data_IF_881409508436
#
_entry.id   IF_881409508436
#
_cell.length_a   1.000
_cell.length_b   1.000
_cell.length_c   1.000
_cell.angle_alpha   90.00
_cell.angle_beta   90.00
_cell.angle_gamma   90.00
#
_symmetry.space_group_name_H-M   'P 1'
#
loop_
_entity.id
_entity.type
_entity.pdbx_description
1 polymer ?
#
# COMPACT_ATOMS: atom_id res chain seq x y z
N UNK A 1 -13.40 -10.85 -18.65
CA UNK A 1 -12.14 -10.15 -18.64
C UNK A 1 -12.26 -8.47 -18.89
N UNK A 2 -12.51 -8.40 -19.94
CA UNK A 2 -12.54 -6.72 -20.85
C UNK A 2 -13.40 -5.73 -20.33
N UNK A 3 -14.41 -6.35 -19.26
CA UNK A 3 -15.65 -5.48 -18.86
C UNK A 3 -15.69 -5.41 -17.06
N UNK A 4 -14.68 -6.26 -16.50
CA UNK A 4 -14.52 -6.45 -15.07
C UNK A 4 -14.29 -5.07 -14.41
N UNK A 5 -13.14 -4.44 -14.70
CA UNK A 5 -12.56 -2.90 -14.36
C UNK A 5 -13.29 -1.79 -15.17
N UNK A 6 -14.09 -1.66 -15.41
CA UNK A 6 -15.38 -0.56 -15.76
C UNK A 6 -15.61 -0.15 -14.71
N UNK A 7 -15.48 1.53 -14.98
CA UNK A 7 -16.45 2.24 -13.67
C UNK A 7 -17.91 1.98 -14.02
N UNK A 8 -18.23 1.44 -12.70
CA UNK A 8 -19.87 1.54 -12.43
C UNK A 8 -20.39 2.84 -12.98
N UNK A 9 -22.12 2.51 -13.18
CA UNK A 9 -22.51 4.19 -13.80
C UNK A 9 -22.60 5.08 -12.88
N UNK A 10 -22.74 4.93 -11.44
CA UNK A 10 -22.50 5.51 -10.36
C UNK A 10 -21.51 6.37 -10.31
N UNK A 11 -20.14 5.71 -10.44
CA UNK A 11 -18.99 6.73 -10.32
C UNK A 11 -18.73 7.60 -11.55
N UNK A 12 -19.43 7.27 -12.70
CA UNK A 12 -18.84 8.10 -14.18
C UNK A 12 -19.98 9.03 -13.84
N UNK A 13 -21.10 8.70 -13.27
CA UNK A 13 -22.21 9.91 -13.05
C UNK A 13 -22.17 11.16 -12.08
N UNK A 14 -21.72 10.42 -10.64
CA UNK A 14 -21.04 11.31 -9.61
C UNK A 14 -19.43 11.98 -10.27
N UNK A 15 -18.77 11.76 -11.35
CA UNK A 15 -17.41 11.81 -11.94
C UNK A 15 -17.68 13.12 -12.75
N UNK A 16 -18.61 13.03 -13.30
CA UNK A 16 -19.09 13.97 -14.70
C UNK A 16 -19.76 15.08 -14.30
N UNK A 17 -20.71 14.95 -12.52
CA UNK A 17 -20.90 16.10 -11.76
C UNK A 17 -19.78 16.87 -11.06
N UNK A 18 -19.10 16.07 -10.04
CA UNK A 18 -17.67 16.81 -9.30
C UNK A 18 -16.97 17.80 -10.80
N UNK A 19 -17.42 17.32 -11.96
CA UNK A 19 -15.96 18.06 -12.84
C UNK A 19 -17.21 19.07 -13.58
N UNK A 20 -18.15 19.25 -13.13
CA UNK A 20 -19.06 20.47 -13.62
C UNK A 20 -19.41 19.92 -14.98
N UNK A 21 -19.77 18.68 -15.28
CA UNK A 21 -19.55 18.08 -17.16
C UNK A 21 -18.45 18.92 -17.62
N UNK A 22 -17.47 19.34 -17.41
CA UNK A 22 -16.21 20.03 -18.27
C UNK A 22 -15.00 19.12 -18.07
N UNK A 23 -14.09 19.09 -19.24
CA UNK A 23 -13.22 18.11 -19.76
C UNK A 23 -12.13 18.79 -18.22
N UNK A 24 -11.54 17.89 -17.53
CA UNK A 24 -10.30 18.23 -16.20
C UNK A 24 -9.19 18.60 -16.89
N UNK A 25 -8.43 18.35 -18.56
CA UNK A 25 -7.73 18.80 -18.58
C UNK A 25 -7.74 20.40 -18.70
N UNK A 26 -6.10 20.96 -18.95
CA UNK A 26 -5.75 22.20 -18.07
C UNK A 26 -6.30 23.03 -19.10
N UNK A 27 -5.25 22.31 -20.47
CA UNK A 27 -5.43 22.91 -21.64
C UNK A 27 -6.54 23.19 -22.43
N UNK A 28 -8.06 22.37 -22.13
CA UNK A 28 -9.15 22.19 -22.88
C UNK A 28 -9.89 22.70 -22.63
N UNK A 29 -10.50 22.04 -20.70
CA UNK A 29 -11.63 23.16 -20.20
C UNK A 29 -12.93 23.15 -21.43
N UNK A 30 -13.29 22.45 -22.22
CA UNK A 30 -14.48 22.00 -22.82
C UNK A 30 -15.47 21.02 -22.09
N UNK A 31 -16.77 22.23 -22.28
CA UNK A 31 -18.11 21.38 -21.87
C UNK A 31 -18.57 20.06 -22.82
N UNK A 32 -18.77 19.18 -22.02
CA UNK A 32 -18.73 17.79 -22.20
C UNK A 32 -20.58 17.32 -22.18
N UNK A 33 -21.28 18.07 -21.39
CA UNK A 33 -22.77 17.92 -21.96
C UNK A 33 -23.40 19.11 -22.76
N UNK A 34 -24.30 18.84 -23.18
CA UNK A 34 -25.00 19.47 -23.65
C UNK A 34 -26.92 19.41 -24.08
N UNK A 35 -27.21 20.31 -25.20
CA UNK A 35 -28.84 19.80 -25.69
C UNK A 35 -28.56 18.78 -27.06
N UNK A 36 -29.84 18.13 -27.18
CA UNK A 36 -29.96 17.54 -28.26
C UNK A 36 -31.61 18.53 -29.26
N UNK A 37 -31.75 17.76 -30.33
CA UNK A 37 -33.07 18.00 -30.57
C UNK A 37 -34.12 17.69 -30.21
N UNK A 38 -33.77 16.29 -29.38
CA UNK A 38 -35.09 16.40 -28.69
C UNK A 38 -34.99 16.99 -26.87
N UNK A 39 -36.23 17.24 -26.56
CA UNK A 39 -36.64 17.93 -25.38
C UNK A 39 -36.57 17.04 -24.00
N UNK A 40 -36.72 15.87 -24.15
CA UNK A 40 -36.02 15.02 -22.85
C UNK A 40 -34.37 14.05 -23.17
N UNK A 41 -33.70 14.87 -24.27
CA UNK A 41 -32.46 14.29 -24.40
C UNK A 41 -31.33 15.25 -24.22
N UNK A 42 -29.54 14.64 -24.05
CA UNK A 42 -28.90 15.18 -24.49
C UNK A 42 -27.21 14.41 -24.49
N UNK A 43 -26.94 15.53 -25.20
CA UNK A 43 -25.42 15.07 -25.74
C UNK A 43 -24.54 14.61 -24.34
N UNK A 44 -23.84 14.05 -24.76
CA UNK A 44 -22.18 13.46 -23.51
C UNK A 44 -21.52 12.85 -24.61
N UNK A 45 -20.42 14.04 -24.38
CA UNK A 45 -18.35 13.72 -24.77
C UNK A 45 -17.74 13.73 -24.03
N UNK A 46 -18.06 13.28 -23.03
CA UNK A 46 -17.09 13.11 -21.81
C UNK A 46 -17.21 11.71 -21.36
N UNK A 47 -16.36 11.27 -20.92
CA UNK A 47 -15.28 10.13 -20.43
C UNK A 47 -15.02 9.83 -19.03
N UNK A 48 -15.29 8.86 -18.59
CA UNK A 48 -14.78 8.86 -17.16
C UNK A 48 -12.90 7.91 -17.40
N UNK A 49 -12.23 8.40 -18.01
CA UNK A 49 -10.86 8.04 -17.91
C UNK A 49 -9.90 7.10 -16.67
N UNK A 50 -9.67 6.34 -16.78
CA UNK A 50 -8.55 5.98 -16.02
C UNK A 50 -7.27 6.37 -15.53
N UNK A 51 -7.07 6.82 -14.72
CA UNK A 51 -5.40 7.41 -14.06
C UNK A 51 -4.31 6.34 -14.36
N UNK A 52 -4.87 5.51 -13.47
CA UNK A 52 -3.95 3.53 -13.73
C UNK A 52 -5.16 3.02 -14.71
N UNK A 53 -4.04 1.88 -15.56
CA UNK A 53 -5.03 1.76 -16.58
C UNK A 53 -5.53 0.46 -16.30
N UNK A 54 -6.87 -0.03 -16.77
CA UNK A 54 -7.98 -0.64 -15.76
C UNK A 54 -7.27 -2.51 -16.20
N UNK A 55 -6.60 -2.80 -17.25
CA UNK A 55 -6.06 -3.60 -17.79
C UNK A 55 -4.56 -4.79 -18.41
N UNK A 56 -4.28 -5.11 -18.42
CA UNK A 56 -2.73 -5.25 -18.42
C UNK A 56 -2.70 -5.31 -19.97
N UNK A 57 -1.59 -4.74 -20.62
CA UNK A 57 -1.42 -3.85 -21.53
C UNK A 57 -2.18 -2.20 -21.77
N UNK A 58 -3.06 -1.80 -20.83
CA UNK A 58 -3.46 -0.54 -21.29
C UNK A 58 -2.88 0.13 -20.32
N UNK A 59 -2.57 1.59 -21.02
CA UNK A 59 -2.23 2.99 -20.54
C UNK A 59 -1.87 3.25 -18.89
N UNK A 60 -0.79 3.19 -18.39
CA UNK A 60 -0.16 3.09 -17.40
C UNK A 60 -0.84 2.18 -15.91
N UNK A 61 -1.13 1.20 -16.81
CA UNK A 61 -1.04 -0.11 -16.13
C UNK A 61 -0.30 -0.48 -14.86
N UNK A 62 -0.93 -0.61 -13.54
CA UNK A 62 -0.10 -0.83 -12.29
C UNK A 62 -0.70 -2.41 -11.60
N UNK A 63 0.02 -3.00 -12.08
CA UNK A 63 0.47 -4.78 -11.53
C UNK A 63 -0.15 -5.13 -10.00
N UNK A 64 0.49 -4.09 -8.94
CA UNK A 64 -0.11 -4.26 -7.75
C UNK A 64 -1.18 -3.89 -7.58
N UNK A 65 -2.08 -2.94 -8.57
CA UNK A 65 -3.65 -2.31 -8.28
C UNK A 65 -4.20 -4.04 -8.56
N UNK A 66 -5.54 -3.78 -7.44
CA UNK A 66 -6.66 -4.50 -7.87
C UNK A 66 -8.09 -4.31 -8.50
N UNK A 67 -8.26 -5.08 -8.95
CA UNK A 67 -9.66 -4.50 -10.08
C UNK A 67 -10.58 -3.66 -9.41
N UNK A 68 -11.04 -4.25 -8.10
CA UNK A 68 -11.83 -3.22 -7.04
C UNK A 68 -11.20 -1.10 -7.25
N UNK A 69 -9.61 -1.31 -7.48
CA UNK A 69 -9.37 0.10 -7.19
C UNK A 69 -8.74 0.68 -8.24
N UNK A 70 -8.89 -0.38 -9.40
CA UNK A 70 -9.02 0.43 -11.00
C UNK A 70 -10.08 0.75 -11.24
N UNK A 71 -11.28 0.36 -10.68
CA UNK A 71 -12.45 0.72 -11.11
C UNK A 71 -13.15 2.00 -9.98
N UNK A 72 -12.37 2.06 -8.70
CA UNK A 72 -12.80 2.98 -7.75
C UNK A 72 -12.42 4.59 -8.49
N UNK A 73 -13.70 5.28 -7.96
CA UNK A 73 -14.01 6.82 -8.36
C UNK A 73 -11.95 7.40 -8.21
N UNK A 74 -11.58 7.07 -7.18
CA UNK A 74 -10.31 8.02 -6.98
C UNK A 74 -9.58 7.67 -7.90
N UNK A 75 -9.39 6.44 -8.81
CA UNK A 75 -8.62 6.20 -10.25
C UNK A 75 -9.05 6.65 -11.51
N UNK A 76 -9.90 7.68 -10.62
CA UNK A 76 -10.77 8.14 -12.34
C UNK A 76 -9.88 9.49 -12.70
N UNK A 77 -10.48 10.29 -13.58
CA UNK A 77 -10.55 11.76 -14.05
C UNK A 77 -11.68 12.15 -15.28
N UNK A 78 -12.23 12.86 -15.16
CA UNK A 78 -13.38 13.04 -16.16
C UNK A 78 -12.26 14.10 -17.46
N UNK A 79 -12.57 13.47 -18.91
CA UNK A 79 -12.16 13.86 -19.82
C UNK A 79 -13.42 14.14 -21.52
N UNK A 80 -13.30 14.85 -22.04
CA UNK A 80 -13.55 15.21 -23.23
C UNK A 80 -12.66 13.95 -24.37
N UNK A 81 -13.63 13.04 -25.23
CA UNK A 81 -13.02 12.04 -25.59
C UNK A 81 -11.78 12.28 -26.58
N UNK A 82 -11.36 13.08 -26.89
CA UNK A 82 -10.26 13.53 -27.58
C UNK A 82 -9.15 13.67 -26.32
N UNK A 83 -9.50 14.04 -25.58
CA UNK A 83 -8.20 14.51 -24.09
C UNK A 83 -8.27 12.88 -23.80
N UNK A 84 -9.23 11.94 -23.45
CA UNK A 84 -8.97 11.11 -23.00
C UNK A 84 -8.17 9.84 -24.05
N UNK A 85 -8.72 9.90 -25.35
CA UNK A 85 -7.69 9.39 -26.47
C UNK A 85 -6.13 10.15 -26.72
N UNK A 86 -6.16 11.41 -26.38
CA UNK A 86 -4.74 11.82 -26.29
C UNK A 86 -3.84 11.17 -25.37
N UNK A 87 -4.59 11.32 -23.30
CA UNK A 87 -3.89 10.58 -22.58
C UNK A 87 -3.05 8.70 -22.93
N UNK A 88 -4.03 8.45 -23.25
CA UNK A 88 -4.12 6.88 -23.59
C UNK A 88 -3.13 6.68 -24.51
N UNK A 89 -2.76 7.31 -25.72
CA UNK A 89 -1.76 7.48 -26.95
C UNK A 89 -0.37 7.37 -26.52
N UNK A 90 -0.20 8.61 -25.51
CA UNK A 90 1.00 8.83 -25.01
C UNK A 90 1.13 8.99 -23.62
N UNK A 91 1.52 7.97 -22.84
CA UNK A 91 1.10 7.29 -21.08
C UNK A 91 2.60 7.81 -20.90
N UNK A 92 3.29 8.38 -21.39
CA UNK A 92 4.72 8.59 -21.08
C UNK A 92 4.49 9.90 -20.80
N UNK A 93 3.94 11.13 -21.82
CA UNK A 93 3.71 12.26 -21.73
C UNK A 93 3.08 12.73 -20.45
N UNK A 94 1.78 11.73 -20.39
CA UNK A 94 0.74 11.75 -19.59
C UNK A 94 0.70 10.87 -18.11
N UNK A 95 1.64 10.89 -17.29
CA UNK A 95 1.90 9.77 -16.75
C UNK A 95 1.03 10.00 -15.57
N UNK A 96 0.96 8.70 -14.57
CA UNK A 96 -0.59 9.04 -13.40
C UNK A 96 -0.64 10.44 -12.79
N UNK A 97 1.12 10.53 -12.20
CA UNK A 97 0.71 11.45 -10.95
C UNK A 97 0.09 12.87 -11.97
N UNK A 98 0.75 13.02 -13.24
CA UNK A 98 0.30 14.26 -13.89
C UNK A 98 -1.13 14.51 -13.82
N UNK A 99 -2.37 13.26 -14.27
CA UNK A 99 -3.17 13.01 -14.20
C UNK A 99 -4.41 13.64 -12.80
N UNK A 100 -3.33 13.03 -11.86
CA UNK A 100 -4.13 13.24 -10.37
C UNK A 100 -4.07 14.96 -10.38
N UNK A 101 -2.80 15.10 -10.36
CA UNK A 101 -2.98 17.26 -10.21
C UNK A 101 -3.89 17.40 -11.20
N UNK A 102 -4.22 17.24 -12.84
CA UNK A 102 -5.02 17.73 -13.24
C UNK A 102 -6.30 18.12 -12.58
N UNK A 103 -6.84 16.18 -12.28
CA UNK A 103 -7.83 16.22 -11.04
C UNK A 103 -8.00 17.39 -10.42
N UNK A 104 -7.30 17.10 -9.08
CA UNK A 104 -6.77 18.02 -8.12
C UNK A 104 -7.36 19.85 -8.75
N UNK A 105 -6.28 19.87 -9.51
CA UNK A 105 -6.64 21.57 -10.09
C UNK A 105 -7.95 21.93 -10.90
N UNK A 106 -8.45 21.01 -11.41
CA UNK A 106 -10.22 20.81 -11.83
C UNK A 106 -10.80 21.46 -11.05
N UNK A 107 -10.89 20.39 -9.97
CA UNK A 107 -11.69 19.98 -8.53
C UNK A 107 -11.86 21.37 -8.02
N UNK A 108 -10.85 21.83 -7.81
CA UNK A 108 -10.77 23.52 -7.23
C UNK A 108 -11.10 23.97 -7.75
N UNK A 109 -10.63 24.28 -9.32
CA UNK A 109 -11.56 25.72 -9.93
C UNK A 109 -12.85 25.38 -10.37
N UNK A 110 -13.48 24.02 -10.43
CA UNK A 110 -14.73 24.36 -10.23
C UNK A 110 -15.70 24.46 -8.54
N UNK A 111 -15.00 23.96 -7.35
CA UNK A 111 -15.57 24.10 -6.17
C UNK A 111 -15.05 25.94 -5.92
N UNK A 112 -14.45 26.71 -6.58
CA UNK A 112 -14.21 28.24 -6.54
C UNK A 112 -15.60 28.85 -7.75
N UNK A 113 -15.74 28.20 -8.57
CA UNK A 113 -16.73 28.52 -9.49
C UNK A 113 -17.93 28.64 -9.25
N UNK A 114 -18.77 27.50 -8.12
CA UNK A 114 -19.29 27.47 -7.72
C UNK A 114 -19.87 28.39 -6.26
N UNK A 115 -18.95 29.52 -5.84
CA UNK A 115 -19.31 30.48 -5.30
C UNK A 115 -19.37 30.65 -3.79
N UNK A 116 -18.65 30.12 -3.27
CA UNK A 116 -18.28 30.57 -1.66
C UNK A 116 -16.90 30.57 -1.22
N UNK A 117 -16.68 32.11 -0.26
CA UNK A 117 -15.40 32.13 -0.04
C UNK A 117 -15.00 30.86 1.13
N UNK A 118 -15.80 29.96 1.16
CA UNK A 118 -15.22 28.34 2.38
C UNK A 118 -14.10 27.61 1.20
N UNK A 119 -14.56 28.09 0.32
CA UNK A 119 -14.09 26.63 -0.69
C UNK A 119 -12.78 27.13 -0.93
N UNK A 120 -12.43 27.90 -0.94
CA UNK A 120 -10.30 28.54 -0.42
C UNK A 120 -10.15 28.34 0.51
N UNK A 121 -10.92 28.37 1.94
CA UNK A 121 -10.32 28.20 3.05
C UNK A 121 -10.38 27.26 3.04
N UNK A 122 -11.27 25.76 2.81
CA UNK A 122 -11.16 24.46 2.67
C UNK A 122 -9.86 23.59 1.42
N UNK A 123 -9.48 24.49 0.80
CA UNK A 123 -8.98 23.81 0.36
C UNK A 123 -7.38 24.19 0.68
N UNK A 124 -7.46 25.56 1.53
CA UNK A 124 -5.89 25.75 2.40
C UNK A 124 -5.72 24.80 3.70
N UNK A 125 -7.17 24.84 3.98
CA UNK A 125 -6.83 23.30 5.12
C UNK A 125 -6.82 21.97 4.86
N UNK A 126 -7.38 21.39 3.18
CA UNK A 126 -6.67 20.24 2.63
C UNK A 126 -4.89 20.14 2.58
N UNK A 127 -5.33 21.08 2.02
CA UNK A 127 -3.63 21.37 1.74
C UNK A 127 -2.30 21.08 3.18
N UNK A 128 -2.76 22.12 3.52
CA UNK A 128 -1.85 22.15 5.18
C UNK A 128 -1.96 20.53 5.91
N UNK A 129 -3.11 20.02 5.60
CA UNK A 129 -3.54 18.55 6.16
C UNK A 129 -2.57 17.73 5.72
N UNK A 130 -2.45 17.31 4.38
CA UNK A 130 -2.00 16.78 3.80
C UNK A 130 -0.31 16.85 3.53
N UNK A 131 0.31 17.77 4.01
CA UNK A 131 1.69 18.41 4.10
C UNK A 131 1.96 18.06 5.32
N UNK A 132 1.21 17.75 6.86
CA UNK A 132 1.53 16.94 7.83
C UNK A 132 1.92 16.05 7.67
N UNK A 133 1.72 15.15 6.75
CA UNK A 133 1.71 13.89 6.59
C UNK A 133 3.25 13.64 5.67
N UNK A 134 3.66 14.43 5.19
CA UNK A 134 5.28 14.69 3.72
C UNK A 134 4.64 14.12 3.28
N UNK A 135 5.58 12.56 2.44
CA UNK A 135 5.28 12.01 1.36
C UNK A 135 4.42 11.36 1.42
N UNK A 136 3.02 11.33 0.27
CA UNK A 136 2.26 10.16 0.47
C UNK A 136 1.75 9.72 -1.02
N UNK A 137 1.43 9.13 -1.22
CA UNK A 137 1.01 8.47 -2.97
C UNK A 137 -0.39 9.14 -3.29
N UNK A 138 -0.17 9.40 -4.41
CA UNK A 138 -1.42 10.42 -4.61
C UNK A 138 -2.77 9.95 -4.56
N UNK A 139 -2.79 8.52 -4.67
CA UNK A 139 -4.26 7.80 -3.84
C UNK A 139 -4.44 7.82 -2.73
N UNK A 140 -3.30 8.03 -1.68
CA UNK A 140 -3.29 8.13 -0.74
C UNK A 140 -4.04 9.57 -0.01
N UNK A 141 -3.66 10.15 -0.93
CA UNK A 141 -4.16 11.70 -1.01
C UNK A 141 -5.50 11.87 -1.35
N UNK A 142 -5.61 11.42 -1.96
CA UNK A 142 -7.28 11.57 -2.66
C UNK A 142 -8.12 10.50 -1.91
N UNK A 143 -8.00 9.71 -1.06
CA UNK A 143 -8.27 8.89 -0.05
C UNK A 143 -8.83 9.93 1.36
N UNK A 144 -7.51 10.85 1.79
CA UNK A 144 -7.44 11.28 2.69
C UNK A 144 -8.61 12.69 2.82
N UNK A 145 -8.33 13.53 1.45
CA UNK A 145 -9.10 14.75 1.08
C UNK A 145 -11.04 14.07 0.99
N UNK A 146 -11.30 12.65 -0.09
CA UNK A 146 -12.55 12.74 -0.36
C UNK A 146 -13.72 11.53 1.15
N UNK A 147 -12.40 10.80 1.52
CA UNK A 147 -13.23 10.32 2.79
C UNK A 147 -14.31 9.67 2.19
N UNK A 148 -14.43 8.89 0.79
CA UNK A 148 -15.80 8.07 0.71
C UNK A 148 -16.00 7.30 1.64
N UNK A 149 -17.01 6.24 1.30
CA UNK A 149 -17.19 4.57 2.58
C UNK A 149 -16.02 3.81 2.53
N UNK A 150 -16.20 3.49 3.31
CA UNK A 150 -14.73 2.88 3.81
C UNK A 150 -13.41 3.10 3.80
N UNK A 151 -13.11 4.42 3.15
CA UNK A 151 -12.00 4.67 2.81
C UNK A 151 -11.15 4.73 4.22
N UNK A 152 -11.10 4.43 5.33
CA UNK A 152 -9.56 3.90 6.39
C UNK A 152 -9.52 2.74 5.51
N UNK A 153 -9.94 1.86 5.82
CA UNK A 153 -9.62 -0.01 5.16
C UNK A 153 -8.66 0.67 3.38
N UNK A 154 -9.05 1.31 2.93
CA UNK A 154 -8.82 1.62 2.02
C UNK A 154 -7.67 2.25 1.51
N UNK A 155 -7.34 3.60 2.98
CA UNK A 155 -6.09 4.27 2.90
C UNK A 155 -5.12 3.31 3.83
N UNK A 156 -5.90 2.49 4.45
CA UNK A 156 -4.58 1.40 5.34
C UNK A 156 -4.42 0.59 4.10
N UNK A 157 -5.12 -0.08 2.97
CA UNK A 157 -4.28 -1.21 2.04
C UNK A 157 -3.29 0.17 0.89
N UNK A 158 -3.53 0.75 0.89
CA UNK A 158 -2.44 1.69 -0.06
C UNK A 158 -1.49 2.18 0.64
N UNK A 159 -1.43 2.93 2.13
CA UNK A 159 -0.47 3.00 2.93
C UNK A 159 0.61 1.80 3.44
N UNK A 160 -0.25 1.09 3.66
CA UNK A 160 0.94 -0.24 3.69
C UNK A 160 1.48 -0.87 2.99
N UNK A 161 0.95 -0.96 0.98
CA UNK A 161 1.53 -1.30 -0.20
C UNK A 161 3.09 0.23 0.12
N UNK A 162 2.62 1.25 -0.06
CA UNK A 162 3.30 2.05 -0.11
C UNK A 162 4.93 1.88 0.77
N UNK A 163 4.50 2.02 2.14
CA UNK A 163 5.69 1.37 3.42
C UNK A 163 6.44 0.43 3.17
N UNK A 164 5.54 -0.48 2.68
CA UNK A 164 6.26 -2.19 2.49
C UNK A 164 6.93 -2.25 1.35
N UNK A 165 6.81 -2.09 0.32
CA UNK A 165 7.00 -1.96 -0.98
C UNK A 165 8.49 -2.43 -1.20
N UNK A 166 9.22 -1.69 -0.42
CA UNK A 166 10.40 -1.28 -0.70
C UNK A 166 11.21 -2.72 0.03
N UNK A 167 11.04 -2.69 1.16
CA UNK A 167 11.28 -4.38 1.89
C UNK A 167 10.68 -5.40 1.31
N UNK A 168 10.31 -5.28 0.78
CA UNK A 168 9.27 -6.52 0.26
C UNK A 168 10.06 -7.26 -1.01
N UNK A 169 10.41 -6.32 -2.29
CA UNK A 169 11.00 -5.75 -3.45
C UNK A 169 12.62 -6.22 -2.57
N UNK A 170 13.25 -6.19 -1.60
CA UNK A 170 14.48 -6.13 -1.48
C UNK A 170 14.60 -7.19 -0.78
N UNK A 171 13.98 -7.77 0.10
CA UNK A 171 13.52 -9.23 0.87
C UNK A 171 13.14 -10.79 -0.30
N UNK A 172 12.77 -9.98 -1.43
CA UNK A 172 12.55 -11.03 -2.75
C UNK A 172 13.97 -10.85 -3.88
N UNK A 173 14.97 -9.60 -3.78
CA UNK A 173 15.79 -9.65 -4.10
C UNK A 173 17.20 -10.39 -3.61
N UNK A 174 17.33 -10.55 -2.07
CA UNK A 174 17.94 -11.29 -1.22
C UNK A 174 17.60 -12.48 -1.14
N UNK A 175 16.43 -12.95 -1.25
CA UNK A 175 15.58 -14.58 -1.43
C UNK A 175 16.49 -15.55 -2.35
N UNK A 176 16.62 -14.19 -3.63
CA UNK A 176 16.49 -14.67 -5.00
C UNK A 176 18.29 -14.85 -5.26
N UNK A 177 19.04 -14.08 -4.13
CA UNK A 177 20.25 -13.78 -4.69
C UNK A 177 21.09 -12.99 -5.28
N UNK A 178 20.17 -11.42 -5.36
CA UNK A 178 20.13 -10.70 -6.41
C UNK A 178 21.63 -9.94 -5.58
N UNK A 179 21.75 -9.48 -4.45
CA UNK A 179 22.73 -8.91 -4.00
C UNK A 179 23.51 -9.51 -2.80
N UNK A 180 24.67 -9.50 -2.37
CA UNK A 180 24.79 -9.74 -0.89
C UNK A 180 25.65 -8.80 -0.34
N UNK A 181 25.95 -8.41 1.32
CA UNK A 181 26.90 -7.65 1.64
C UNK A 181 28.25 -8.08 2.19
N UNK A 182 29.01 -7.50 2.54
CA UNK A 182 30.40 -8.12 2.95
C UNK A 182 29.94 -8.75 4.66
N UNK A 183 30.78 -9.99 4.43
CA UNK A 183 30.74 -11.06 5.41
C UNK A 183 31.16 -10.26 6.38
N UNK A 184 30.90 -10.32 7.73
CA UNK A 184 31.40 -10.32 8.93
C UNK A 184 31.67 -11.04 10.05
N UNK A 185 33.06 -11.55 10.18
CA UNK A 185 33.28 -12.76 10.96
C UNK A 185 32.79 -12.43 11.90
N UNK A 186 32.16 -13.64 12.74
CA UNK A 186 32.29 -13.52 14.52
C UNK A 186 33.33 -14.02 14.97
N UNK A 187 34.20 -13.44 16.00
CA UNK A 187 34.37 -14.19 17.25
C UNK A 187 33.80 -15.56 18.06
N UNK A 188 34.63 -16.58 17.75
CA UNK A 188 33.54 -17.95 18.38
C UNK A 188 32.79 -18.13 19.65
N UNK A 189 33.60 -17.34 20.64
CA UNK A 189 33.18 -16.53 22.00
C UNK A 189 31.90 -15.89 22.55
N UNK A 190 31.89 -15.31 20.88
CA UNK A 190 30.63 -14.28 20.80
C UNK A 190 29.57 -14.93 20.06
N UNK A 191 29.67 -16.16 19.74
CA UNK A 191 28.90 -16.73 18.69
C UNK A 191 27.46 -17.12 19.51
N UNK A 192 27.43 -17.63 20.36
CA UNK A 192 26.37 -17.86 20.87
C UNK A 192 25.46 -16.68 21.68
N UNK A 193 26.00 -15.71 22.28
CA UNK A 193 25.06 -14.58 22.68
C UNK A 193 24.86 -14.16 21.50
N UNK A 194 25.72 -13.44 20.16
CA UNK A 194 24.74 -13.28 19.37
C UNK A 194 23.32 -13.70 18.68
N UNK A 195 23.86 -14.87 18.77
CA UNK A 195 22.47 -16.22 18.06
C UNK A 195 21.55 -16.00 19.22
N UNK A 196 21.46 -16.09 20.42
CA UNK A 196 20.57 -16.18 21.31
C UNK A 196 20.00 -14.65 21.16
N UNK A 197 20.64 -13.12 21.08
CA UNK A 197 20.39 -11.99 20.86
C UNK A 197 19.48 -12.27 19.52
N UNK A 198 19.52 -12.07 18.33
CA UNK A 198 19.56 -12.87 16.99
C UNK A 198 17.50 -13.46 17.51
N UNK A 199 18.11 -14.57 18.07
CA UNK A 199 16.06 -15.35 18.02
C UNK A 199 15.86 -13.79 19.09
N UNK A 200 16.07 -13.61 20.10
CA UNK A 200 15.33 -12.36 20.56
C UNK A 200 14.58 -11.09 20.49
N UNK A 201 15.55 -10.92 19.33
CA UNK A 201 14.98 -9.91 18.35
C UNK A 201 13.92 -9.96 17.24
N UNK A 202 14.47 -11.28 16.72
CA UNK A 202 12.86 -12.11 15.56
C UNK A 202 11.36 -11.98 16.42
N UNK A 203 11.38 -12.63 17.77
CA UNK A 203 10.36 -12.46 18.46
C UNK A 203 9.75 -11.29 18.97
N UNK A 204 10.72 -10.03 19.12
CA UNK A 204 10.53 -8.63 19.10
C UNK A 204 9.65 -8.26 18.16
N UNK A 205 10.21 -8.06 16.57
CA UNK A 205 9.23 -7.54 15.73
C UNK A 205 7.96 -8.74 15.34
N UNK A 206 7.92 -9.92 15.50
CA UNK A 206 6.72 -10.76 15.92
C UNK A 206 5.60 -9.77 16.65
N UNK A 207 5.81 -9.93 18.00
CA UNK A 207 5.54 -8.88 18.81
C UNK A 207 4.59 -7.99 18.52
N UNK A 208 5.78 -7.16 18.03
CA UNK A 208 5.12 -5.63 17.29
C UNK A 208 4.46 -5.81 16.20
N UNK A 209 4.50 -6.70 14.93
CA UNK A 209 3.11 -6.82 14.17
C UNK A 209 1.93 -7.15 14.87
N UNK A 210 1.86 -8.53 15.73
CA UNK A 210 0.70 -9.04 16.56
C UNK A 210 0.04 -7.26 17.03
N UNK A 211 0.93 -6.61 18.12
CA UNK A 211 0.14 -5.65 18.59
C UNK A 211 -0.26 -4.42 17.58
N UNK A 212 0.69 -4.02 16.16
CA UNK A 212 0.38 -3.44 15.39
C UNK A 212 -1.74 -3.71 14.39
N UNK A 213 -1.27 -5.17 14.42
CA UNK A 213 -2.26 -5.89 13.43
C UNK A 213 -3.71 -5.75 14.28
N UNK A 214 -3.38 -6.28 15.92
CA UNK A 214 -4.67 -6.18 16.56
C UNK A 214 -4.93 -5.11 17.85
N UNK A 215 -4.45 -4.48 17.73
CA UNK A 215 -4.48 -3.43 18.57
C UNK A 215 -4.47 -2.34 17.57
N UNK A 216 -3.52 -1.55 17.06
CA UNK A 216 -3.32 0.23 16.59
C UNK A 216 -4.02 -0.04 15.66
N UNK A 217 -4.42 -0.84 14.53
CA UNK A 217 -5.18 -0.96 13.60
C UNK A 217 -6.74 -0.35 13.98
N UNK A 218 -7.39 -1.13 14.82
CA UNK A 218 -8.33 -1.56 14.85
C UNK A 218 -8.70 -0.10 15.66
N UNK A 219 -8.22 0.35 16.42
CA UNK A 219 -8.07 2.04 17.18
C UNK A 219 -7.89 2.89 16.13
N UNK A 220 -7.05 3.15 14.74
CA UNK A 220 -6.87 3.95 14.15
C UNK A 220 -8.12 4.39 13.34
N UNK A 221 -9.00 3.08 13.32
CA UNK A 221 -10.36 3.00 11.97
C UNK A 221 -10.93 3.82 12.93
N UNK A 222 -11.50 3.51 14.52
CA UNK A 222 -11.92 4.06 15.30
C UNK A 222 -13.25 3.06 15.45
N UNK A 223 -14.29 3.27 16.36
CA UNK A 223 -15.40 2.29 16.80
C UNK A 223 -16.46 2.48 15.68
N UNK A 224 -17.29 1.13 15.44
CA UNK A 224 -18.47 0.94 14.50
C UNK A 224 -19.55 2.69 14.39
N UNK A 225 -19.29 3.76 13.24
CA UNK A 225 -19.93 4.35 13.31
C UNK A 225 -19.38 5.66 13.59
N UNK A 226 -18.23 5.59 14.26
CA UNK A 226 -17.11 7.10 14.56
C UNK A 226 -16.12 6.95 13.43
N UNK A 227 -16.13 8.00 12.36
CA UNK A 227 -15.19 8.03 11.62
C UNK A 227 -13.58 7.92 12.15
N UNK A 228 -12.82 7.15 11.49
CA UNK A 228 -11.72 6.42 11.81
C UNK A 228 -10.47 7.96 11.81
N UNK A 229 -9.46 8.01 12.09
CA UNK A 229 -8.38 9.21 12.10
C UNK A 229 -7.21 8.95 11.14
N UNK A 230 -6.99 9.60 10.09
CA UNK A 230 -6.25 9.19 9.14
C UNK A 230 -4.55 9.27 9.30
N UNK A 231 -4.77 10.31 10.34
CA UNK A 231 -3.28 10.46 10.67
C UNK A 231 -2.35 9.09 11.64
N UNK A 232 -3.54 8.75 12.26
CA UNK A 232 -3.19 7.45 12.84
C UNK A 232 -3.06 6.29 11.96
N UNK A 233 -4.00 6.24 11.35
CA UNK A 233 -3.82 5.07 10.15
C UNK A 233 -2.44 5.01 9.44
N UNK A 234 -1.86 6.31 8.43
CA UNK A 234 -0.63 6.59 7.98
C UNK A 234 0.79 6.02 8.97
N UNK A 235 0.38 6.71 10.14
CA UNK A 235 1.36 6.29 11.10
C UNK A 235 1.59 5.04 11.60
N UNK A 236 0.49 4.00 11.68
CA UNK A 236 0.22 2.63 12.16
C UNK A 236 1.14 2.04 11.07
N UNK A 237 0.83 2.30 9.35
CA UNK A 237 1.57 2.08 8.27
C UNK A 237 2.64 2.21 8.35
N UNK A 238 3.38 3.24 8.70
CA UNK A 238 4.78 3.47 8.71
C UNK A 238 5.25 2.66 9.64
N UNK A 239 5.08 2.21 10.95
CA UNK A 239 5.55 1.25 12.47
C UNK A 239 5.69 -0.13 11.38
N UNK A 240 4.54 -0.46 10.42
CA UNK A 240 4.77 -1.72 9.22
C UNK A 240 5.87 -1.63 8.58
N UNK A 241 6.21 -0.39 7.80
CA UNK A 241 7.37 -0.21 7.23
C UNK A 241 8.54 -1.12 7.90
N UNK A 242 8.36 0.15 8.86
CA UNK A 242 9.87 -0.11 10.15
C UNK A 242 9.75 -1.45 10.61
N UNK A 243 9.01 -1.99 11.18
CA UNK A 243 8.87 -3.75 11.40
C UNK A 243 9.37 -4.62 10.11
N UNK A 244 8.86 -3.79 9.22
CA UNK A 244 9.25 -4.81 8.18
C UNK A 244 10.65 -4.91 7.74
N UNK A 245 11.73 -3.53 7.66
CA UNK A 245 12.67 -3.18 7.57
C UNK A 245 13.77 -3.36 8.66
N UNK A 246 12.92 -3.53 10.06
CA UNK A 246 13.99 -4.47 11.09
C UNK A 246 14.34 -5.98 10.61
N UNK A 247 13.11 -6.43 10.38
CA UNK A 247 12.80 -7.90 9.55
C UNK A 247 13.81 -8.07 8.92
N UNK A 248 14.00 -7.58 7.77
CA UNK A 248 14.69 -7.51 6.29
C UNK A 248 16.49 -7.10 6.97
N UNK A 249 16.51 -6.24 7.96
CA UNK A 249 18.04 -6.01 8.28
C UNK A 249 18.20 -7.27 9.24
N UNK A 250 17.55 -7.58 9.64
CA UNK A 250 17.96 -8.94 10.95
C UNK A 250 18.01 -10.27 9.90
N UNK A 251 17.82 -10.24 8.96
CA UNK A 251 17.83 -11.22 8.11
C UNK A 251 18.81 -11.09 7.15
N UNK A 252 19.44 -10.03 6.69
CA UNK A 252 20.84 -10.03 5.64
C UNK A 252 21.48 -10.09 7.05
N UNK A 253 21.42 -9.70 8.69
CA UNK A 253 22.62 -10.11 9.31
C UNK A 253 22.72 -11.04 9.88
N UNK A 254 22.08 -12.01 9.81
CA UNK A 254 21.65 -13.55 9.68
C UNK A 254 22.66 -14.06 8.47
N UNK A 255 22.40 -13.45 7.24
CA UNK A 255 23.14 -14.26 5.78
C UNK A 255 24.66 -13.95 5.75
N UNK A 256 24.84 -12.74 6.16
CA UNK A 256 26.38 -11.70 5.87
C UNK A 256 26.81 -12.00 7.26
N UNK A 257 27.07 -12.46 8.18
CA UNK A 257 27.41 -13.12 9.25
C UNK A 257 28.11 -14.29 9.56
N UNK A 258 29.45 -14.47 9.68
CA UNK A 258 30.27 -15.99 9.43
C UNK A 258 30.41 -16.01 11.00
N UNK A 259 30.10 -17.14 11.14
CA UNK A 259 30.07 -17.95 12.43
C UNK A 259 30.96 -18.97 12.65
N UNK A 260 31.39 -19.71 13.88
CA UNK A 260 32.61 -20.58 13.75
C UNK A 260 31.72 -22.12 13.27
N UNK A 261 32.27 -23.03 13.11
CA UNK A 261 31.76 -24.25 12.57
C UNK A 261 31.21 -24.78 13.66
N UNK A 262 30.99 -24.75 15.08
CA UNK A 262 30.03 -25.06 15.83
C UNK A 262 28.72 -24.73 15.71
N UNK A 263 28.54 -22.94 15.09
CA UNK A 263 27.36 -22.55 14.98
C UNK A 263 26.59 -22.61 14.02
N UNK A 264 27.05 -22.88 12.69
CA UNK A 264 26.47 -22.85 11.58
C UNK A 264 25.00 -23.44 11.63
N UNK A 265 25.03 -24.50 11.95
CA UNK A 265 23.79 -25.22 11.60
C UNK A 265 22.71 -24.43 12.12
N UNK A 266 22.85 -23.74 13.39
CA UNK A 266 21.96 -22.71 14.28
C UNK A 266 21.77 -21.55 13.29
N UNK A 267 22.79 -20.99 12.76
CA UNK A 267 22.73 -19.97 11.84
C UNK A 267 22.10 -19.90 10.57
N UNK A 268 22.06 -21.28 10.01
CA UNK A 268 21.69 -22.00 9.06
C UNK A 268 20.11 -21.89 9.13
N UNK A 269 19.53 -22.26 10.72
CA UNK A 269 18.29 -22.77 10.64
C UNK A 269 17.67 -21.18 10.51
N UNK A 270 18.49 -20.43 10.80
CA UNK A 270 17.84 -18.46 11.27
C UNK A 270 17.58 -18.11 9.65
N UNK A 271 18.31 -18.62 8.57
CA UNK A 271 17.85 -17.91 7.52
C UNK A 271 16.48 -18.24 6.99
N UNK A 272 16.00 -17.09 6.32
CA UNK A 272 14.40 -16.90 5.87
C UNK A 272 13.45 -16.66 7.11
N UNK A 273 13.93 -16.60 7.97
CA UNK A 273 12.88 -16.89 9.27
C UNK A 273 11.86 -15.50 9.11
N UNK A 274 12.72 -14.43 8.89
CA UNK A 274 12.15 -12.79 8.66
C UNK A 274 11.11 -12.71 7.59
N UNK A 275 11.37 -13.47 6.44
CA UNK A 275 10.96 -13.73 5.36
C UNK A 275 9.23 -13.21 5.59
N UNK A 276 8.94 -14.87 6.13
CA UNK A 276 7.71 -15.08 5.97
C UNK A 276 6.70 -13.91 7.14
N UNK A 277 7.18 -13.29 8.03
CA UNK A 277 6.87 -11.89 7.95
C UNK A 277 6.26 -10.94 6.81
N UNK A 278 7.45 -10.26 6.22
CA UNK A 278 6.90 -9.38 5.91
C UNK A 278 6.25 -9.87 4.52
N UNK A 279 5.83 -11.10 4.39
CA UNK A 279 5.56 -11.39 3.19
C UNK A 279 3.55 -11.86 3.71
N UNK A 280 3.73 -11.86 5.00
CA UNK A 280 2.24 -11.77 5.91
C UNK A 280 1.68 -10.28 5.65
N UNK A 281 2.63 -9.15 5.56
CA UNK A 281 1.89 -7.79 6.09
C UNK A 281 1.46 -7.42 4.42
N UNK A 282 1.83 -7.92 3.68
CA UNK A 282 1.81 -8.07 2.48
C UNK A 282 0.14 -8.45 1.89
N UNK A 283 -0.15 -9.51 2.79
CA UNK A 283 -1.78 -9.78 2.69
C UNK A 283 -2.72 -8.87 2.93
N UNK A 284 -2.61 -8.19 4.22
CA UNK A 284 -3.58 -7.13 4.44
C UNK A 284 -4.28 -6.06 3.70
N UNK A 285 -3.37 -5.53 2.62
CA UNK A 285 -3.60 -4.80 1.67
C UNK A 285 -4.53 -5.29 0.78
N UNK A 286 -4.49 -6.58 0.01
CA UNK A 286 -5.45 -7.68 -0.20
C UNK A 286 -6.38 -7.32 -0.07
N UNK A 287 -6.70 -7.99 1.33
CA UNK A 287 -8.08 -8.70 2.27
C UNK A 287 -8.60 -6.89 2.19
N UNK A 288 -8.58 -5.99 2.50
CA UNK A 288 -8.75 -4.99 2.91
C UNK A 288 -9.32 -4.33 1.21
N UNK A 289 -8.87 -4.51 0.43
CA UNK A 289 -9.26 -3.82 -1.01
C UNK A 289 -10.51 -5.01 -1.52
N UNK A 290 -10.33 -6.10 -1.14
CA UNK A 290 -11.08 -7.70 -1.58
C UNK A 290 -12.40 -7.26 -0.77
N UNK A 291 -12.28 -6.86 0.55
CA UNK A 291 -13.67 -6.52 1.37
C UNK A 291 -14.14 -5.77 1.00
N UNK A 292 -13.87 -4.87 0.48
CA UNK A 292 -14.17 -3.11 -0.17
C UNK A 292 -14.64 -3.68 -0.97
N UNK A 293 -14.04 -4.24 -1.99
CA UNK A 293 -14.54 -4.30 -3.27
C UNK A 293 -15.98 -4.95 -3.35
N UNK A 294 -16.43 -5.88 -2.23
CA UNK A 294 -17.22 -6.55 -2.51
C UNK A 294 -18.81 -5.50 -1.77
N UNK A 295 -18.38 -4.44 -1.84
CA UNK A 295 -19.71 -3.34 -1.31
C UNK A 295 -20.45 -3.66 -0.20
N UNK A 296 -19.85 -4.07 1.04
CA UNK A 296 -20.24 -4.38 2.01
C UNK A 296 -21.48 -3.85 3.00
N UNK A 297 -22.64 -4.11 3.11
CA UNK A 297 -23.52 -3.32 3.57
C UNK A 297 -23.62 -3.45 5.35
N UNK A 298 -23.19 -4.41 5.74
CA UNK A 298 -22.82 -4.87 7.28
C UNK A 298 -22.45 -5.83 7.00
N UNK A 299 -21.07 -6.45 8.04
CA UNK A 299 -20.53 -7.86 8.31
C UNK A 299 -19.33 -8.02 9.35
N UNK A 300 -18.83 -9.27 9.55
CA UNK A 300 -18.03 -9.51 10.08
C UNK A 300 -16.98 -10.44 9.22
N UNK A 301 -15.67 -9.20 8.89
CA UNK A 301 -14.81 -10.03 7.98
C UNK A 301 -13.57 -10.29 8.84
N UNK A 302 -12.63 -11.49 8.27
CA UNK A 302 -12.09 -11.84 9.56
C UNK A 302 -10.73 -12.43 8.69
N UNK A 303 -9.33 -11.62 8.88
CA UNK A 303 -7.95 -12.30 8.14
C UNK A 303 -7.37 -13.28 9.38
N UNK A 304 -7.04 -14.60 9.26
CA UNK A 304 -5.81 -15.01 10.19
C UNK A 304 -4.11 -14.65 8.99
N UNK A 305 -3.66 -14.16 9.84
CA UNK A 305 -2.03 -14.50 9.23
C UNK A 305 -1.79 -15.11 9.99
N UNK A 306 -0.57 -16.01 10.12
CA UNK A 306 -0.20 -17.02 9.89
C UNK A 306 1.78 -17.26 9.88
N UNK A 307 2.26 -16.49 10.81
CA UNK A 307 3.67 -16.44 10.74
C UNK A 307 4.24 -17.91 11.20
N UNK A 308 4.28 -19.09 10.02
CA UNK A 308 4.47 -20.55 10.04
C UNK A 308 6.37 -20.46 9.94
N UNK A 309 7.02 -21.34 10.95
CA UNK A 309 8.06 -21.86 10.59
C UNK A 309 8.21 -23.14 9.97
N UNK A 310 8.97 -23.71 9.33
CA UNK A 310 9.35 -25.30 8.86
C UNK A 310 9.30 -26.23 10.00
N UNK A 311 8.56 -27.62 9.13
CA UNK A 311 8.30 -27.99 10.40
C UNK A 311 9.24 -28.93 11.18
N UNK A 312 9.05 -28.94 12.98
CA UNK A 312 9.94 -29.06 13.53
C UNK A 312 11.18 -28.15 13.80
N UNK A 313 10.81 -26.84 13.19
CA UNK A 313 12.15 -25.72 13.28
C UNK A 313 12.62 -25.25 14.49
N UNK A 314 11.48 -25.24 15.46
CA UNK A 314 12.13 -24.62 17.04
C UNK A 314 12.79 -26.04 17.24
N UNK A 315 12.35 -27.21 17.32
CA UNK A 315 12.65 -28.32 18.06
C UNK A 315 14.36 -28.59 17.91
N UNK A 316 14.57 -28.27 16.13
CA UNK A 316 15.85 -28.02 15.30
C UNK A 316 16.82 -27.18 16.13
N UNK A 317 16.43 -26.01 16.09
CA UNK A 317 16.51 -24.96 16.57
C UNK A 317 17.25 -25.17 18.27
N UNK A 318 16.24 -25.59 18.69
CA UNK A 318 16.92 -25.68 20.43
C UNK A 318 17.88 -27.08 20.38
N UNK A 319 17.39 -28.05 19.45
CA UNK A 319 18.96 -29.16 19.34
C UNK A 319 20.23 -28.75 18.93
N UNK A 320 20.46 -27.90 18.01
CA UNK A 320 21.52 -27.35 17.20
C UNK A 320 22.06 -26.32 18.33
N UNK A 321 21.66 -25.67 19.13
CA UNK A 321 22.16 -24.59 20.35
C UNK A 321 22.47 -25.34 21.41
N UNK A 322 21.56 -25.98 21.35
CA UNK A 322 22.24 -27.42 22.84
C UNK A 322 23.90 -28.16 22.18
N UNK A 323 23.89 -28.72 21.22
CA UNK A 323 24.92 -28.99 20.89
C UNK A 323 26.26 -28.23 20.30
N UNK A 324 25.96 -26.95 19.70
CA UNK A 324 26.54 -25.81 19.76
C UNK A 324 27.39 -25.38 20.87
N UNK A 325 26.31 -25.46 22.20
CA UNK A 325 26.73 -25.02 23.35
C UNK A 325 27.90 -26.10 24.51
N UNK A 326 27.27 -27.41 23.76
CA UNK A 326 28.09 -28.74 24.52
C UNK A 326 29.32 -28.57 23.73
N UNK A 327 29.59 -28.86 22.30
CA UNK A 327 31.02 -28.59 21.87
C UNK A 327 31.96 -27.54 22.14
N UNK A 328 31.32 -26.19 22.18
CA UNK A 328 32.08 -25.07 22.81
C UNK A 328 32.46 -24.72 24.40
N UNK A 329 31.82 -25.83 24.93
CA UNK A 329 32.48 -25.98 26.20
C UNK A 329 33.60 -26.98 26.19
N UNK A 330 33.18 -28.29 25.51
CA UNK A 330 34.12 -29.01 25.70
C UNK A 330 35.58 -29.41 25.07
N UNK A 331 35.47 -27.66 24.12
CA UNK A 331 36.34 -27.37 23.52
C UNK A 331 37.08 -25.74 24.06
N UNK A 332 37.23 -25.54 25.17
CA UNK A 332 37.70 -24.59 25.86
C UNK A 332 38.23 -24.96 27.42
#
# INVERSE_FOLDING_TARGET
MAYENRFPQSVITTLAKRSANTCANPGCGAITSGPTDRPDGSINLGEAAHIYGANVGSARYEKVMLPAERRAITNAIWLCGNCHKKIDDDPNQYPPGLLFEWRQEHEQTISEKLGKTGAAIKHRYERRHLEAFGKLSYVAERLIIDKDSCWEYLLTAEALRVEVMPTAQRWKALSQGLYAKPITRLERAKSFDWLSDRLQEILLYVRAFMNLTNGELGLAWGAPGTPGNDFQIVSVCRLYGEVCQGALLWEEQIRFTSVDEDFLEVRDLFVGTAGHLIDRVMEIPKFLSEMVAAEPGSGTYALTLVIELPCGWADKVEAALANAQSVFLANN
#
